data_IF_663930557945
#
_entry.id   IF_663930557945
#
_cell.length_a   1.000
_cell.length_b   1.000
_cell.length_c   1.000
_cell.angle_alpha   90.00
_cell.angle_beta   90.00
_cell.angle_gamma   90.00
#
_symmetry.space_group_name_H-M   'P 1'
#
loop_
_entity.id
_entity.type
_entity.pdbx_description
1 polymer ?
#
# COMPACT_ATOMS: atom_id res chain seq x y z
N UNK A 1 -41.00 43.60 22.30
CA UNK A 1 -40.79 44.06 24.15
C UNK A 1 -41.03 43.01 25.13
N UNK A 2 -39.88 42.61 25.36
CA UNK A 2 -39.56 41.69 26.59
C UNK A 2 -39.46 39.96 25.90
N UNK A 3 -38.68 39.10 26.12
CA UNK A 3 -37.71 38.78 27.00
C UNK A 3 -36.78 37.89 27.10
N UNK A 4 -35.51 37.87 27.39
CA UNK A 4 -34.82 37.16 28.58
C UNK A 4 -33.90 36.02 27.80
N UNK A 5 -32.29 36.55 28.48
CA UNK A 5 -31.09 35.46 27.88
C UNK A 5 -30.13 35.90 28.42
N UNK A 6 -29.87 35.52 30.04
CA UNK A 6 -28.85 35.66 30.63
C UNK A 6 -28.00 34.27 31.16
N UNK A 7 -26.76 33.67 30.56
CA UNK A 7 -26.44 32.49 30.99
C UNK A 7 -24.64 32.84 30.25
N UNK A 8 -24.42 33.37 30.99
CA UNK A 8 -22.79 33.35 31.02
C UNK A 8 -22.04 31.61 31.61
N UNK A 9 -21.80 30.84 30.61
CA UNK A 9 -20.55 29.91 30.83
C UNK A 9 -19.39 30.29 30.39
N UNK A 10 -18.41 30.77 30.76
CA UNK A 10 -17.07 30.64 30.60
C UNK A 10 -16.78 29.07 30.29
N UNK A 11 -16.23 28.65 29.01
CA UNK A 11 -15.71 27.17 29.13
C UNK A 11 -14.47 27.53 27.45
N UNK A 12 -13.16 27.77 28.48
CA UNK A 12 -12.36 27.89 27.66
C UNK A 12 -11.90 26.80 27.16
N UNK A 13 -12.11 25.95 26.02
CA UNK A 13 -11.91 25.06 25.81
C UNK A 13 -9.92 24.90 24.85
N UNK A 14 -9.08 25.11 25.64
CA UNK A 14 -8.15 25.46 24.59
C UNK A 14 -7.48 23.52 24.43
N UNK A 15 -8.02 23.18 23.43
CA UNK A 15 -7.39 22.64 22.32
C UNK A 15 -6.13 22.98 21.55
N UNK A 16 -4.92 23.13 22.22
CA UNK A 16 -3.99 23.45 21.30
C UNK A 16 -3.66 22.56 20.22
N UNK A 17 -3.54 22.86 19.27
CA UNK A 17 -2.63 22.29 18.11
C UNK A 17 -3.01 21.29 17.09
N UNK A 18 -4.15 21.43 16.31
CA UNK A 18 -3.35 20.70 14.97
C UNK A 18 -3.69 21.92 13.89
N UNK A 19 -2.41 22.38 13.17
CA UNK A 19 -2.45 23.71 12.44
C UNK A 19 -2.83 22.71 11.02
N UNK A 20 -4.34 23.06 10.65
CA UNK A 20 -4.47 22.77 9.68
C UNK A 20 -3.53 23.46 8.17
N UNK A 21 -3.04 24.51 8.88
CA UNK A 21 -2.44 25.07 7.49
C UNK A 21 -1.20 24.31 6.86
N UNK A 22 -0.64 24.24 5.70
CA UNK A 22 0.36 24.50 4.89
C UNK A 22 0.64 22.78 4.52
N UNK A 23 -0.04 22.08 4.23
CA UNK A 23 -0.20 21.12 2.80
C UNK A 23 -1.09 21.69 1.96
N UNK A 24 -0.45 22.12 0.96
CA UNK A 24 -1.02 22.78 -0.34
C UNK A 24 -2.41 21.67 -1.06
N UNK A 25 -3.24 21.35 -0.26
CA UNK A 25 -4.45 20.54 -0.76
C UNK A 25 -5.80 22.11 -0.91
N UNK A 26 -4.76 22.84 -1.74
CA UNK A 26 -6.12 23.90 -2.73
C UNK A 26 -7.18 23.27 -2.91
N UNK A 27 -8.08 23.07 -2.56
CA UNK A 27 -9.79 23.13 -2.79
C UNK A 27 -9.60 21.55 -3.27
N UNK A 28 -9.69 20.29 -2.22
CA UNK A 28 -10.19 19.25 -2.50
C UNK A 28 -11.45 19.44 -2.06
N UNK A 29 -12.49 19.67 -3.69
CA UNK A 29 -13.62 18.86 -3.37
C UNK A 29 -13.43 18.16 -2.98
N UNK A 30 -14.39 17.40 -1.84
CA UNK A 30 -14.84 15.77 -1.37
C UNK A 30 -15.46 15.28 -3.13
N UNK A 31 -14.56 14.86 -3.87
CA UNK A 31 -15.12 13.73 -4.90
C UNK A 31 -16.15 12.42 -3.97
N UNK A 32 -17.35 12.47 -4.29
CA UNK A 32 -17.93 11.21 -3.82
C UNK A 32 -18.03 10.38 -4.49
N UNK A 33 -17.06 9.84 -4.66
CA UNK A 33 -16.49 8.21 -4.78
C UNK A 33 -17.69 7.37 -4.53
N UNK A 34 -18.73 6.48 -5.47
CA UNK A 34 -19.74 5.56 -4.94
C UNK A 34 -18.47 4.48 -5.39
N UNK A 35 -18.16 3.71 -3.88
CA UNK A 35 -17.41 2.44 -3.88
C UNK A 35 -18.08 1.76 -4.13
N UNK A 36 -19.98 1.16 -4.43
CA UNK A 36 -20.73 0.34 -5.09
C UNK A 36 -20.75 0.54 -6.68
N UNK A 37 -19.64 1.70 -7.36
CA UNK A 37 -20.06 1.84 -8.61
C UNK A 37 -18.89 0.53 -9.50
N UNK A 38 -19.96 -0.04 -10.01
CA UNK A 38 -19.02 -0.80 -11.20
C UNK A 38 -18.57 -0.25 -12.49
N UNK A 39 -18.64 0.59 -12.76
CA UNK A 39 -18.06 1.44 -13.70
C UNK A 39 -16.57 2.40 -13.93
N UNK A 40 -16.15 2.00 -14.88
CA UNK A 40 -14.99 3.23 -14.68
C UNK A 40 -15.04 4.48 -14.82
N UNK A 41 -15.17 5.18 -13.44
CA UNK A 41 -15.74 6.91 -13.63
C UNK A 41 -14.77 7.54 -14.90
N UNK A 42 -13.17 7.55 -14.93
CA UNK A 42 -12.58 8.13 -15.27
C UNK A 42 -11.82 7.81 -16.58
N UNK A 43 -10.53 6.66 -16.32
CA UNK A 43 -10.14 5.65 -17.19
C UNK A 43 -10.53 4.41 -17.66
N UNK A 44 -10.91 4.26 -19.26
CA UNK A 44 -11.21 2.86 -19.28
C UNK A 44 -10.10 2.01 -19.62
N UNK A 45 -9.25 2.75 -19.32
CA UNK A 45 -8.00 2.11 -19.66
C UNK A 45 -7.19 2.18 -18.61
N UNK A 46 -7.73 1.75 -17.53
CA UNK A 46 -6.75 1.83 -16.14
C UNK A 46 -5.83 0.55 -15.91
N UNK A 47 -5.62 -0.42 -16.81
CA UNK A 47 -4.67 -0.92 -17.05
C UNK A 47 -3.64 -1.31 -17.39
N UNK A 48 -3.75 -0.25 -18.27
CA UNK A 48 -2.64 -0.11 -19.30
C UNK A 48 -1.71 1.09 -18.38
N UNK A 49 -0.83 0.77 -17.62
CA UNK A 49 -0.20 1.91 -16.81
C UNK A 49 0.14 3.09 -17.78
N UNK A 50 1.02 4.19 -16.53
CA UNK A 50 1.78 5.47 -17.06
C UNK A 50 3.05 5.04 -18.09
N UNK A 51 3.75 4.06 -17.50
CA UNK A 51 4.70 3.31 -17.67
C UNK A 51 5.08 3.05 -19.40
N UNK A 52 3.75 2.66 -19.81
CA UNK A 52 3.69 2.23 -21.22
C UNK A 52 3.82 3.20 -22.25
N UNK A 53 3.53 4.38 -21.62
CA UNK A 53 3.25 5.54 -22.55
C UNK A 53 4.97 6.46 -22.46
N UNK A 54 6.12 5.57 -22.01
CA UNK A 54 7.51 6.53 -21.51
C UNK A 54 7.80 6.58 -23.08
N UNK A 55 8.77 7.72 -24.18
CA UNK A 55 9.45 7.96 -24.89
C UNK A 55 11.01 6.83 -25.29
N UNK A 56 10.46 6.05 -26.05
CA UNK A 56 10.76 4.87 -26.32
C UNK A 56 12.19 5.11 -26.97
N UNK A 57 12.55 6.34 -27.52
CA UNK A 57 13.81 7.07 -28.47
C UNK A 57 14.17 8.34 -27.11
N UNK A 58 15.61 8.26 -27.33
CA UNK A 58 15.97 9.61 -26.88
C UNK A 58 16.60 10.26 -27.63
N UNK A 59 17.04 11.43 -26.83
CA UNK A 59 17.42 12.64 -27.35
C UNK A 59 18.56 12.28 -28.44
N UNK A 60 19.48 11.14 -28.88
CA UNK A 60 20.19 10.89 -29.07
C UNK A 60 20.55 9.62 -30.18
N UNK A 61 18.81 9.26 -30.58
CA UNK A 61 18.51 8.27 -31.25
C UNK A 61 19.06 6.91 -30.72
N UNK A 62 19.05 6.89 -29.35
CA UNK A 62 18.69 5.33 -29.11
C UNK A 62 17.54 5.08 -28.40
N UNK A 63 17.12 3.83 -29.23
CA UNK A 63 16.01 2.48 -28.83
C UNK A 63 16.05 1.96 -27.35
N UNK A 64 14.89 2.35 -26.89
CA UNK A 64 14.91 1.64 -25.43
C UNK A 64 13.27 0.87 -25.86
N UNK A 65 13.47 -0.26 -25.04
CA UNK A 65 12.03 -0.90 -24.85
C UNK A 65 11.86 -0.91 -23.54
N UNK A 66 10.89 -0.37 -22.66
CA UNK A 66 10.15 -0.21 -21.55
C UNK A 66 9.53 -1.44 -21.26
N UNK A 67 8.61 -2.16 -22.27
CA UNK A 67 7.15 -3.08 -22.39
C UNK A 67 8.26 -4.31 -21.99
N UNK A 68 9.41 -4.37 -22.47
CA UNK A 68 9.86 -5.82 -21.61
C UNK A 68 9.59 -6.10 -20.29
N UNK A 69 9.81 -5.48 -19.36
CA UNK A 69 8.96 -5.50 -17.80
C UNK A 69 8.17 -6.45 -17.97
N UNK A 70 7.34 -5.81 -18.45
CA UNK A 70 5.57 -6.84 -18.33
C UNK A 70 5.82 -7.89 -19.36
N UNK A 71 6.04 -7.62 -20.88
CA UNK A 71 5.64 -8.64 -21.65
C UNK A 71 6.93 -9.18 -22.14
N UNK A 72 6.96 -10.17 -22.08
CA UNK A 72 7.91 -11.19 -21.81
C UNK A 72 7.43 -12.46 -22.99
N UNK A 73 8.49 -13.47 -23.32
CA UNK A 73 8.07 -14.79 -23.48
C UNK A 73 7.17 -15.67 -22.28
N UNK A 74 6.20 -16.23 -22.52
CA UNK A 74 5.65 -16.93 -21.72
C UNK A 74 6.81 -17.87 -21.24
N UNK A 75 6.78 -17.93 -19.36
CA UNK A 75 7.85 -18.91 -18.96
C UNK A 75 6.74 -19.47 -17.69
N UNK A 76 6.51 -20.75 -17.68
CA UNK A 76 5.85 -21.03 -16.56
C UNK A 76 6.61 -20.30 -15.15
N UNK A 77 5.36 -20.29 -14.27
CA UNK A 77 4.20 -20.42 -14.02
C UNK A 77 3.33 -19.66 -14.94
N UNK A 78 3.82 -18.62 -15.35
CA UNK A 78 3.33 -17.29 -16.44
C UNK A 78 3.17 -17.78 -17.40
N UNK A 79 1.65 -18.59 -18.22
CA UNK A 79 1.51 -18.99 -19.49
C UNK A 79 1.40 -17.24 -20.29
N UNK A 80 1.15 -16.63 -19.94
CA UNK A 80 0.70 -15.62 -20.53
C UNK A 80 1.87 -15.08 -21.80
N UNK A 81 1.65 -15.39 -23.22
CA UNK A 81 3.06 -15.08 -24.65
C UNK A 81 2.32 -13.66 -25.04
N UNK A 82 2.67 -12.58 -24.63
CA UNK A 82 2.70 -11.14 -25.16
C UNK A 82 3.22 -10.84 -25.40
N UNK A 83 4.88 -11.41 -25.94
CA UNK A 83 6.16 -10.52 -26.00
C UNK A 83 5.84 -9.96 -27.50
N UNK A 84 4.70 -10.19 -28.47
CA UNK A 84 4.91 -9.63 -29.50
C UNK A 84 4.11 -7.75 -29.54
N UNK A 85 3.58 -7.65 -28.25
CA UNK A 85 3.44 -6.08 -27.94
C UNK A 85 4.13 -5.34 -27.87
N UNK A 86 5.36 -5.93 -27.95
CA UNK A 86 6.42 -5.35 -27.50
C UNK A 86 6.91 -4.62 -28.98
N UNK A 87 6.58 -5.59 -30.38
CA UNK A 87 6.95 -5.03 -31.35
C UNK A 87 5.90 -4.32 -32.21
N UNK A 88 4.89 -4.60 -31.74
CA UNK A 88 3.65 -4.07 -32.42
C UNK A 88 2.93 -2.43 -32.23
N UNK A 89 3.33 -2.25 -31.01
CA UNK A 89 2.31 -1.00 -29.90
C UNK A 89 1.31 -1.09 -29.88
N UNK A 90 0.55 -1.99 -29.78
CA UNK A 90 -0.95 -2.36 -30.26
C UNK A 90 -1.71 -1.48 -29.50
N UNK A 91 -1.95 -0.91 -29.44
CA UNK A 91 -2.22 0.49 -28.36
C UNK A 91 -4.09 0.34 -29.48
N UNK A 92 -5.23 0.34 -28.72
CA UNK A 92 -6.13 0.66 -29.09
C UNK A 92 -6.26 2.31 -29.58
N UNK A 93 -7.12 2.97 -30.03
CA UNK A 93 -7.48 4.26 -30.82
C UNK A 93 -7.67 5.05 -29.02
N UNK A 94 -8.22 4.02 -28.20
CA UNK A 94 -8.07 4.95 -27.16
C UNK A 94 -7.44 5.30 -26.45
N UNK A 95 -6.33 4.07 -25.67
CA UNK A 95 -5.27 3.93 -25.67
C UNK A 95 -3.71 4.42 -26.16
N UNK A 96 -4.09 5.05 -27.11
CA UNK A 96 -2.32 5.91 -27.60
C UNK A 96 -2.51 7.21 -26.97
N UNK A 97 -3.28 7.57 -26.15
CA UNK A 97 -3.88 9.33 -25.81
C UNK A 97 -3.11 8.72 -23.77
N UNK A 98 -1.91 9.21 -23.69
CA UNK A 98 -1.50 9.18 -22.31
C UNK A 98 -2.61 9.97 -21.63
N UNK A 99 -2.99 9.60 -20.51
CA UNK A 99 -4.74 9.89 -19.39
C UNK A 99 -3.99 10.45 -18.25
N UNK A 100 -2.65 9.70 -18.23
CA UNK A 100 -2.53 10.00 -16.66
C UNK A 100 -1.32 11.61 -16.40
N UNK A 101 -1.94 12.35 -16.61
CA UNK A 101 -1.79 13.76 -16.71
C UNK A 101 -1.32 14.50 -15.31
N UNK A 102 -1.41 13.87 -13.80
CA UNK A 102 -1.09 14.18 -12.92
C UNK A 102 0.37 13.86 -12.68
N UNK A 103 1.42 13.04 -13.66
CA UNK A 103 2.59 12.54 -13.90
C UNK A 103 3.25 14.39 -14.32
N UNK A 104 2.68 14.65 -14.75
CA UNK A 104 3.16 15.87 -15.76
C UNK A 104 3.34 17.45 -14.83
N UNK A 105 2.42 17.51 -13.77
CA UNK A 105 1.88 18.08 -12.67
C UNK A 105 3.41 19.00 -12.11
N UNK A 106 4.00 19.84 -12.37
CA UNK A 106 4.96 20.87 -11.92
C UNK A 106 4.57 20.93 -10.05
N UNK A 107 5.08 20.42 -9.04
CA UNK A 107 5.56 20.17 -8.13
C UNK A 107 6.38 21.17 -7.25
N UNK A 108 7.43 21.28 -8.24
CA UNK A 108 9.17 22.37 -7.83
C UNK A 108 8.93 22.92 -6.70
N UNK A 109 7.71 24.03 -6.53
CA UNK A 109 7.09 25.51 -5.84
C UNK A 109 6.92 24.93 -4.72
N UNK A 110 5.90 24.02 -4.84
CA UNK A 110 5.19 23.64 -3.42
C UNK A 110 6.13 22.65 -2.56
N UNK A 111 6.91 21.94 -3.28
CA UNK A 111 8.10 20.72 -3.07
C UNK A 111 8.98 21.89 -2.08
N UNK A 112 9.46 22.74 -2.66
CA UNK A 112 10.57 23.42 -2.10
C UNK A 112 9.92 24.25 -0.90
N UNK A 113 8.81 25.17 -0.65
CA UNK A 113 8.04 25.20 0.50
C UNK A 113 8.53 24.25 1.61
N UNK A 114 8.23 23.19 1.60
CA UNK A 114 8.31 21.88 2.32
C UNK A 114 9.67 21.92 3.01
N UNK A 115 9.93 22.08 4.39
CA UNK A 115 11.60 22.49 5.30
C UNK A 115 11.82 20.72 5.20
N UNK A 116 13.09 20.49 5.08
CA UNK A 116 13.71 19.28 5.67
C UNK A 116 13.43 18.75 7.20
N UNK A 117 12.89 19.76 8.00
CA UNK A 117 12.77 19.57 9.54
C UNK A 117 10.84 18.97 9.41
N UNK A 118 10.61 18.92 8.91
CA UNK A 118 9.02 18.76 8.72
C UNK A 118 8.83 17.47 7.73
N UNK A 119 9.69 17.20 7.04
CA UNK A 119 10.13 15.74 6.42
C UNK A 119 10.51 15.09 7.49
N UNK A 120 11.87 15.36 8.17
CA UNK A 120 12.43 14.34 9.32
C UNK A 120 11.50 14.37 10.48
N UNK A 121 10.07 14.96 10.63
CA UNK A 121 9.15 14.88 11.83
C UNK A 121 8.34 13.74 11.28
N UNK A 122 7.67 14.19 10.11
CA UNK A 122 6.89 13.19 9.43
C UNK A 122 7.27 11.70 9.48
N UNK A 123 8.21 11.32 8.64
CA UNK A 123 9.00 10.29 8.88
C UNK A 123 9.15 9.26 10.05
N UNK A 124 9.35 10.47 11.44
CA UNK A 124 9.51 9.85 12.68
C UNK A 124 8.24 9.23 13.15
N UNK A 125 7.29 9.27 12.83
CA UNK A 125 5.85 9.47 13.36
C UNK A 125 5.39 7.82 13.06
N UNK A 126 4.91 7.19 13.88
CA UNK A 126 4.42 5.85 14.20
C UNK A 126 3.13 5.78 13.79
N UNK A 127 2.45 5.93 12.28
CA UNK A 127 1.16 6.07 11.61
C UNK A 127 0.72 4.36 11.83
N UNK A 128 1.14 3.63 12.40
CA UNK A 128 0.21 1.85 12.49
C UNK A 128 0.02 2.00 14.20
N UNK A 129 0.85 2.30 15.31
CA UNK A 129 0.38 2.63 16.32
C UNK A 129 0.50 3.47 17.09
N UNK A 130 -0.39 3.80 18.12
CA UNK A 130 -0.74 4.53 18.93
C UNK A 130 1.04 4.51 20.22
N UNK A 131 0.60 5.59 20.77
CA UNK A 131 1.63 6.05 22.19
C UNK A 131 1.63 4.61 23.18
N UNK A 132 0.33 3.98 23.40
CA UNK A 132 -0.28 2.87 24.10
C UNK A 132 0.57 1.41 23.00
N UNK A 133 0.83 1.90 21.82
CA UNK A 133 1.46 0.11 21.53
C UNK A 133 0.01 -0.09 20.40
N UNK A 134 -1.45 0.00 20.62
CA UNK A 134 -2.38 -0.41 19.82
C UNK A 134 -2.38 -0.02 18.15
N UNK A 135 -3.00 -1.08 17.36
CA UNK A 135 -2.61 -0.80 15.73
C UNK A 135 -3.98 0.03 15.77
N UNK A 136 -3.71 1.50 15.25
CA UNK A 136 -4.07 1.96 14.91
C UNK A 136 -6.00 2.05 14.00
N UNK A 137 -5.53 1.14 12.90
CA UNK A 137 -6.52 0.74 12.44
C UNK A 137 -7.36 -0.35 12.30
N UNK A 138 -7.08 -1.22 13.34
CA UNK A 138 -7.55 -2.20 13.76
C UNK A 138 -8.68 -1.44 15.16
N UNK A 139 -8.15 -0.86 15.76
CA UNK A 139 -9.12 0.14 16.59
C UNK A 139 -10.10 1.14 16.09
N UNK A 140 -10.03 1.41 14.61
CA UNK A 140 -10.61 2.48 13.89
C UNK A 140 -11.75 1.57 13.22
N UNK A 141 -11.60 -0.07 12.89
CA UNK A 141 -12.36 -1.23 12.41
C UNK A 141 -13.57 -1.71 13.42
N UNK A 142 -13.17 -1.60 14.55
CA UNK A 142 -13.84 -1.80 15.80
C UNK A 142 -15.68 -1.06 15.67
N UNK A 143 -15.12 0.47 15.16
CA UNK A 143 -16.05 1.33 15.19
C UNK A 143 -16.29 1.71 13.40
N UNK A 144 -16.54 0.87 12.99
CA UNK A 144 -16.56 0.95 11.76
C UNK A 144 -17.29 2.41 10.75
N UNK A 145 -17.01 3.48 10.50
CA UNK A 145 -18.01 4.36 9.77
C UNK A 145 -18.44 3.75 8.63
N UNK A 146 -19.73 4.64 8.89
CA UNK A 146 -21.02 4.34 8.17
C UNK A 146 -20.52 4.41 6.48
N UNK A 147 -19.44 5.30 6.02
CA UNK A 147 -19.26 5.35 4.98
C UNK A 147 -18.17 4.17 4.22
N UNK A 148 -17.73 3.15 5.00
CA UNK A 148 -17.01 1.99 4.71
C UNK A 148 -17.83 1.00 4.71
N UNK A 149 -18.90 1.08 5.33
CA UNK A 149 -19.55 0.10 5.31
C UNK A 149 -20.49 -0.33 4.14
N UNK A 150 -20.04 -0.89 3.30
CA UNK A 150 -20.89 -1.12 1.79
C UNK A 150 -21.88 -2.02 1.97
N UNK A 151 -21.99 -3.32 3.05
CA UNK A 151 -22.95 -3.84 2.81
C UNK A 151 -24.12 -3.60 3.72
N UNK A 152 -23.96 -2.31 4.38
CA UNK A 152 -25.04 -1.98 5.86
C UNK A 152 -25.11 -3.00 6.97
N UNK A 153 -24.18 -3.68 7.39
CA UNK A 153 -23.98 -4.93 8.28
C UNK A 153 -23.75 -4.89 9.75
N UNK A 154 -22.77 -3.36 10.01
CA UNK A 154 -22.17 -2.84 10.63
C UNK A 154 -21.25 -3.42 11.51
N UNK A 155 -20.49 -4.18 10.19
CA UNK A 155 -18.86 -5.11 10.89
C UNK A 155 -17.97 -5.20 9.46
N UNK A 156 -16.80 -4.91 10.26
CA UNK A 156 -15.75 -4.76 8.87
C UNK A 156 -15.65 -6.38 8.59
N UNK A 157 -16.10 -6.98 7.57
CA UNK A 157 -15.74 -8.20 6.76
C UNK A 157 -14.22 -8.92 6.57
N UNK A 158 -13.44 -7.63 6.36
CA UNK A 158 -11.87 -7.69 5.26
C UNK A 158 -11.42 -8.25 6.20
N UNK A 159 -9.74 -7.98 6.27
CA UNK A 159 -8.71 -8.58 6.80
C UNK A 159 -8.79 -7.27 8.24
N UNK A 160 -8.60 -7.66 9.29
CA UNK A 160 -8.26 -6.56 10.14
C UNK A 160 -6.97 -6.69 10.90
N UNK A 161 -5.94 -5.58 10.59
CA UNK A 161 -4.77 -5.57 10.79
C UNK A 161 -4.20 -6.10 12.57
N UNK A 162 -3.05 -6.73 12.38
CA UNK A 162 -2.67 -7.94 13.25
C UNK A 162 -1.54 -8.04 13.67
N UNK A 163 -0.51 -7.08 12.71
CA UNK A 163 1.00 -7.05 12.74
C UNK A 163 1.56 -6.29 13.72
N UNK A 164 2.34 -6.80 14.56
CA UNK A 164 2.41 -5.37 15.23
C UNK A 164 4.12 -4.79 15.31
N UNK A 165 4.95 -5.03 13.83
CA UNK A 165 5.93 -4.52 13.55
C UNK A 165 6.78 -4.70 14.72
N UNK A 166 6.65 -5.66 15.53
CA UNK A 166 8.12 -6.05 16.35
C UNK A 166 8.53 -7.43 16.05
N UNK A 167 9.50 -7.80 14.90
CA UNK A 167 10.18 -8.48 14.48
C UNK A 167 10.93 -8.80 15.78
N UNK A 168 11.48 -10.70 15.52
CA UNK A 168 12.99 -10.93 16.05
C UNK A 168 13.46 -10.83 14.64
N UNK A 169 15.21 -11.49 15.00
CA UNK A 169 16.04 -11.89 14.55
C UNK A 169 15.99 -12.39 13.21
N UNK A 170 14.78 -13.66 13.12
CA UNK A 170 14.77 -14.26 11.87
C UNK A 170 13.76 -13.35 11.20
N UNK A 171 12.90 -12.75 11.46
CA UNK A 171 12.04 -11.54 10.79
C UNK A 171 10.68 -11.93 11.15
N UNK A 172 10.24 -13.19 12.18
CA UNK A 172 9.26 -12.98 13.08
C UNK A 172 8.41 -12.22 13.91
N UNK A 173 7.27 -11.49 13.26
CA UNK A 173 6.76 -10.54 14.19
C UNK A 173 5.81 -11.35 15.33
N UNK A 174 5.73 -10.11 16.53
CA UNK A 174 5.49 -10.49 18.43
C UNK A 174 4.53 -9.55 18.57
N UNK A 175 3.67 -10.11 19.29
CA UNK A 175 2.38 -9.64 20.34
C UNK A 175 3.09 -9.21 21.38
N UNK A 176 2.76 -7.92 21.68
CA UNK A 176 3.06 -7.28 23.44
C UNK A 176 3.05 -7.90 24.32
N UNK A 177 2.82 -9.21 24.26
CA UNK A 177 2.99 -10.56 25.32
C UNK A 177 4.09 -11.34 24.55
N UNK A 178 4.62 -11.45 23.52
CA UNK A 178 5.96 -12.17 23.02
C UNK A 178 5.62 -12.93 22.65
N UNK A 179 4.52 -13.08 21.82
CA UNK A 179 3.98 -14.54 21.44
C UNK A 179 3.89 -14.41 19.96
N UNK A 180 3.51 -15.42 19.26
CA UNK A 180 4.28 -14.76 17.19
C UNK A 180 2.76 -15.27 16.91
N UNK A 181 2.75 -13.80 16.17
CA UNK A 181 1.30 -13.39 15.27
C UNK A 181 1.18 -14.51 14.04
N UNK A 182 2.52 -15.06 13.62
CA UNK A 182 2.49 -15.69 12.58
C UNK A 182 2.84 -14.46 11.03
N UNK A 183 2.99 -13.48 11.16
CA UNK A 183 3.57 -13.07 10.26
C UNK A 183 4.88 -12.70 10.11
N UNK A 184 5.67 -13.32 9.04
CA UNK A 184 7.19 -13.00 9.05
C UNK A 184 8.03 -11.91 8.17
N UNK A 185 8.40 -11.10 8.19
CA UNK A 185 9.36 -10.48 6.86
C UNK A 185 9.84 -11.56 6.32
N UNK A 186 9.65 -10.79 4.82
CA UNK A 186 10.60 -11.49 4.00
C UNK A 186 11.91 -10.30 2.84
N UNK A 187 12.64 -10.70 2.46
CA UNK A 187 13.16 -10.31 1.46
C UNK A 187 13.18 -10.72 0.33
N UNK A 188 12.89 -9.42 -0.83
CA UNK A 188 12.65 -9.65 -1.79
C UNK A 188 12.99 -8.46 -3.50
N UNK A 189 13.02 -9.20 -4.64
CA UNK A 189 13.40 -8.47 -5.59
C UNK A 189 12.47 -7.72 -5.63
N UNK A 190 12.31 -6.28 -5.65
CA UNK A 190 11.35 -5.65 -6.21
C UNK A 190 11.07 -5.50 -8.22
N UNK A 191 10.42 -5.57 -8.56
CA UNK A 191 10.09 -5.89 -10.00
C UNK A 191 10.06 -4.39 -10.72
N UNK A 192 10.83 -4.54 -11.24
CA UNK A 192 11.22 -2.94 -12.55
C UNK A 192 9.65 -1.94 -12.23
N UNK A 193 9.72 -0.84 -12.07
CA UNK A 193 8.87 0.46 -12.42
C UNK A 193 7.95 0.75 -11.52
N UNK A 194 7.44 0.40 -10.34
CA UNK A 194 6.96 1.58 -9.31
C UNK A 194 7.29 2.08 -8.15
N UNK A 195 9.22 1.76 -8.23
CA UNK A 195 9.94 2.06 -7.44
C UNK A 195 10.96 3.35 -7.74
N UNK A 196 10.36 5.33 -7.51
CA UNK A 196 11.32 6.11 -7.68
C UNK A 196 12.13 6.11 -6.50
N UNK A 197 13.30 6.75 -6.58
CA UNK A 197 14.08 6.99 -5.29
C UNK A 197 13.82 8.16 -4.79
N UNK A 198 12.63 8.92 -5.09
CA UNK A 198 11.20 10.44 -4.76
C UNK A 198 10.76 9.25 -3.54
N UNK A 199 10.50 8.09 -3.87
CA UNK A 199 9.06 7.30 -3.35
C UNK A 199 9.48 6.31 -2.02
N UNK A 200 10.74 6.72 -1.37
CA UNK A 200 11.08 6.29 -0.23
C UNK A 200 11.54 4.82 -0.41
N UNK A 201 11.62 3.91 1.41
CA UNK A 201 12.41 2.83 1.55
C UNK A 201 11.31 2.02 1.02
N UNK A 202 11.79 0.62 0.04
CA UNK A 202 10.94 -0.37 -0.57
C UNK A 202 9.64 -1.05 0.75
N UNK A 203 8.83 -1.07 -0.08
CA UNK A 203 7.43 -1.54 0.83
C UNK A 203 7.91 -2.77 1.69
N UNK A 204 7.40 -2.64 2.86
CA UNK A 204 7.54 -3.94 3.92
C UNK A 204 6.75 -4.99 3.42
N UNK A 205 7.34 -6.14 2.95
CA UNK A 205 6.13 -7.77 2.76
C UNK A 205 6.75 -7.98 3.59
N UNK A 206 5.17 -9.25 4.64
CA UNK A 206 5.20 -9.91 5.02
C UNK A 206 4.42 -10.70 4.72
N UNK A 207 4.20 -12.24 5.17
CA UNK A 207 3.93 -13.50 4.63
C UNK A 207 3.28 -14.05 5.95
N UNK A 208 1.73 -14.37 5.94
CA UNK A 208 1.44 -15.45 6.92
C UNK A 208 0.63 -17.05 6.08
N UNK A 209 1.24 -17.66 6.66
CA UNK A 209 0.28 -18.42 6.21
C UNK A 209 -0.60 -18.88 7.27
N UNK A 210 -2.29 -20.09 6.43
CA UNK A 210 -3.12 -20.04 7.36
C UNK A 210 -2.47 -20.95 8.54
N UNK A 211 -3.10 -21.63 9.65
CA UNK A 211 -2.39 -21.98 10.81
C UNK A 211 -2.21 -23.50 11.07
N UNK A 212 -3.34 -24.11 10.07
CA UNK A 212 -2.85 -25.39 9.59
C UNK A 212 -1.26 -25.46 9.01
N UNK A 213 -0.66 -24.58 8.62
CA UNK A 213 0.75 -24.78 8.02
C UNK A 213 1.67 -23.80 9.59
N UNK A 214 1.17 -24.05 10.65
CA UNK A 214 1.83 -22.96 11.62
C UNK A 214 1.65 -24.33 12.95
N UNK A 215 0.88 -25.55 12.67
CA UNK A 215 0.59 -25.96 13.66
C UNK A 215 1.33 -27.61 13.79
N UNK A 216 1.60 -28.62 14.65
CA UNK A 216 2.00 -29.64 14.46
C UNK A 216 0.96 -30.71 14.32
N UNK A 217 1.12 -31.68 15.12
CA UNK A 217 0.26 -32.88 14.76
C UNK A 217 -1.01 -32.66 16.00
N UNK A 218 -0.77 -32.17 16.98
CA UNK A 218 -1.53 -32.27 17.75
C UNK A 218 -2.32 -30.78 17.92
N UNK A 219 -2.40 -29.82 16.99
CA UNK A 219 -3.08 -28.46 16.63
C UNK A 219 -2.62 -27.29 18.00
N UNK A 220 -1.12 -27.85 17.92
CA UNK A 220 -0.33 -26.56 18.77
C UNK A 220 0.84 -26.24 17.77
N UNK A 221 0.61 -24.00 17.56
CA UNK A 221 1.88 -23.59 17.41
C UNK A 221 3.12 -24.39 17.59
N UNK A 222 3.70 -24.42 16.13
CA UNK A 222 5.10 -24.81 16.08
C UNK A 222 6.19 -24.11 14.95
N UNK A 223 6.58 -23.58 15.45
CA UNK A 223 7.53 -22.38 15.37
C UNK A 223 8.58 -23.10 14.04
N UNK A 224 9.22 -24.53 14.28
CA UNK A 224 9.61 -25.32 13.47
C UNK A 224 8.89 -26.32 12.22
N UNK A 225 8.22 -25.93 12.56
CA UNK A 225 6.85 -26.58 11.59
C UNK A 225 6.38 -25.55 10.33
N UNK A 226 6.26 -24.01 10.96
CA UNK A 226 6.20 -23.12 10.24
C UNK A 226 6.86 -22.78 9.72
N UNK A 227 8.72 -22.73 9.96
CA UNK A 227 9.44 -22.57 9.11
C UNK A 227 9.71 -23.59 8.00
N UNK A 228 9.45 -25.00 8.17
CA UNK A 228 9.96 -25.99 7.16
C UNK A 228 8.90 -25.48 6.29
N UNK A 229 7.43 -25.20 6.57
CA UNK A 229 6.32 -24.49 5.40
C UNK A 229 6.54 -23.77 4.94
N UNK A 230 7.43 -22.45 5.94
CA UNK A 230 8.01 -20.87 4.37
C UNK A 230 9.16 -21.49 3.55
N UNK A 231 9.79 -22.82 3.99
CA UNK A 231 11.12 -22.79 3.12
C UNK A 231 10.45 -23.81 1.90
N UNK A 232 9.07 -24.66 2.19
CA UNK A 232 8.23 -25.08 0.73
C UNK A 232 8.04 -24.29 0.24
N UNK A 233 7.14 -23.23 0.54
CA UNK A 233 6.75 -21.95 -0.25
C UNK A 233 7.97 -21.52 -1.12
N UNK A 234 8.91 -21.00 -0.31
CA UNK A 234 10.29 -20.25 -1.22
C UNK A 234 10.70 -21.24 -2.01
N UNK A 235 10.88 -22.75 -1.56
CA UNK A 235 11.36 -23.58 -3.13
C UNK A 235 10.37 -23.93 -4.06
N UNK A 236 9.64 -23.80 -3.65
CA UNK A 236 7.95 -23.66 -5.01
C UNK A 236 8.00 -22.25 -5.47
N UNK A 237 8.30 -21.10 -4.99
CA UNK A 237 8.83 -19.80 -6.05
C UNK A 237 9.91 -19.67 -6.46
N UNK A 238 10.73 -19.99 -5.93
CA UNK A 238 12.05 -20.22 -6.52
C UNK A 238 12.86 -21.16 -7.42
N UNK A 239 11.66 -21.91 -7.86
CA UNK A 239 12.24 -23.21 -8.78
C UNK A 239 13.23 -24.24 -7.97
N UNK A 240 13.44 -24.35 -6.64
CA UNK A 240 14.62 -24.38 -6.47
C UNK A 240 15.04 -25.50 -4.89
N UNK A 241 16.07 -26.09 -4.84
CA UNK A 241 16.03 -26.32 -3.00
C UNK A 241 16.44 -25.44 -2.91
N UNK A 242 16.07 -25.59 -1.38
CA UNK A 242 16.12 -24.24 -0.34
C UNK A 242 16.51 -24.45 1.03
N UNK A 243 18.00 -24.56 1.98
CA UNK A 243 17.99 -24.87 2.95
C UNK A 243 16.93 -24.56 4.06
N UNK A 244 17.08 -25.51 4.92
CA UNK A 244 15.81 -25.08 6.06
C UNK A 244 16.68 -25.02 7.37
N UNK A 245 16.37 -23.22 7.95
CA UNK A 245 17.59 -22.81 8.98
C UNK A 245 16.69 -22.62 10.44
#
# INVERSE_FOLDING_TARGET
MKFSGAGFFLGLLVVSGYSSDQMNAKTIVPYAIDFSAMHSLNNKAAYVTSQCYTKTEDSKGGVHNPCFACHINSKAPNYINDADLQESYDFSEYTRTNRFTNLFKDRTQAVAEIPDSRILEYVREDNYRDKEGHLLLAEKLKALPKAWDVNENGKWDGYTPDCHFSFDEEGFDRDPRGNYTGWRAFAYSPFLGTFWPTNGSTDDVLIRLPEEFRQDRNGEENLTVYKVNLAIVESLIKEKDIMID
#
